data_IF_617574414689
#
_entry.id   IF_617574414689
#
_cell.length_a   1.000
_cell.length_b   1.000
_cell.length_c   1.000
_cell.angle_alpha   90.00
_cell.angle_beta   90.00
_cell.angle_gamma   90.00
#
_symmetry.space_group_name_H-M   'P 1'
#
loop_
_entity.id
_entity.type
_entity.pdbx_description
1 polymer ?
#
# COMPACT_ATOMS: atom_id res chain seq x y z
N UNK A 1 -5.64 23.40 43.31
CA UNK A 1 -5.29 22.71 42.50
C UNK A 1 -4.21 23.17 41.72
N UNK A 2 -3.12 22.69 41.38
CA UNK A 2 -2.08 23.17 40.75
C UNK A 2 -1.94 23.18 39.23
N UNK A 3 -2.52 24.20 38.64
CA UNK A 3 -2.60 24.05 36.87
C UNK A 3 -1.47 22.88 35.83
N UNK A 4 -0.58 23.33 36.45
CA UNK A 4 0.79 22.31 36.11
C UNK A 4 0.41 21.02 35.99
N UNK A 5 0.08 20.47 37.28
CA UNK A 5 -0.51 18.72 37.57
C UNK A 5 -1.57 18.79 36.81
N UNK A 6 -3.07 19.74 36.88
CA UNK A 6 -3.54 19.23 35.67
C UNK A 6 -3.41 19.26 34.40
N UNK A 7 -2.68 20.00 33.66
CA UNK A 7 -2.25 20.07 32.29
C UNK A 7 -1.11 18.50 32.05
N UNK A 8 -0.65 18.06 33.17
CA UNK A 8 0.89 16.89 33.24
C UNK A 8 -0.25 15.44 33.40
N UNK A 9 -1.47 15.45 34.01
CA UNK A 9 -2.32 14.49 34.31
C UNK A 9 -3.38 14.43 32.82
N UNK A 10 -3.65 15.30 32.39
CA UNK A 10 -4.42 15.59 30.76
C UNK A 10 -3.58 14.99 29.66
N UNK A 11 -1.65 15.27 29.84
CA UNK A 11 -1.43 14.95 28.34
C UNK A 11 -0.82 13.59 28.62
N UNK A 12 -0.52 12.97 29.79
CA UNK A 12 0.27 11.91 30.36
C UNK A 12 -0.16 10.72 29.41
N UNK A 13 -1.59 10.41 29.22
CA UNK A 13 -1.87 9.30 28.45
C UNK A 13 -1.47 9.59 27.14
N UNK A 14 -1.80 10.49 26.41
CA UNK A 14 -1.29 10.84 24.70
C UNK A 14 0.17 11.08 24.70
N UNK A 15 0.99 10.90 25.91
CA UNK A 15 2.42 10.83 25.47
C UNK A 15 2.61 9.15 25.89
N UNK A 16 2.22 8.96 26.87
CA UNK A 16 1.96 7.22 26.85
C UNK A 16 1.99 6.72 25.34
N UNK A 17 1.06 6.60 25.10
CA UNK A 17 -0.06 5.89 23.66
C UNK A 17 1.23 6.81 22.45
N UNK A 18 1.66 7.86 22.61
CA UNK A 18 2.70 8.19 21.11
C UNK A 18 4.01 7.44 21.41
N UNK A 19 4.57 7.72 22.69
CA UNK A 19 5.74 6.66 22.73
C UNK A 19 5.88 5.32 22.64
N UNK A 20 4.95 5.01 23.18
CA UNK A 20 4.65 3.24 23.30
C UNK A 20 4.21 3.00 21.28
N UNK A 21 3.64 3.63 20.49
CA UNK A 21 3.54 3.57 19.31
C UNK A 21 4.31 3.81 18.49
N UNK A 22 5.44 4.69 18.75
CA UNK A 22 7.00 5.28 18.53
C UNK A 22 7.67 3.95 18.86
N UNK A 23 7.89 3.55 20.08
CA UNK A 23 8.43 2.15 20.12
C UNK A 23 8.01 1.18 19.25
N UNK A 24 7.09 0.99 19.14
CA UNK A 24 6.52 -0.46 18.86
C UNK A 24 6.49 -0.45 16.86
N UNK A 25 6.71 0.99 16.34
CA UNK A 25 6.94 1.09 14.77
C UNK A 25 8.91 1.26 14.97
N UNK A 26 9.42 1.50 15.39
CA UNK A 26 10.75 1.41 15.32
C UNK A 26 11.27 -0.12 15.23
N UNK A 27 10.63 -0.78 16.86
CA UNK A 27 10.77 -2.17 16.47
C UNK A 27 10.57 -2.84 15.55
N UNK A 28 9.51 -2.76 14.59
CA UNK A 28 8.88 -3.16 13.31
C UNK A 28 9.62 -3.01 12.28
N UNK A 29 10.02 -1.81 11.96
CA UNK A 29 10.99 -1.01 10.90
C UNK A 29 11.90 -1.53 11.03
N UNK A 30 12.68 -1.95 12.50
CA UNK A 30 13.89 -2.74 12.65
C UNK A 30 13.94 -4.13 12.08
N UNK A 31 12.34 -5.15 12.31
CA UNK A 31 12.50 -6.28 12.03
C UNK A 31 12.09 -6.71 10.31
N UNK A 32 11.06 -5.44 10.08
CA UNK A 32 10.67 -5.93 8.55
C UNK A 32 11.20 -4.80 7.72
N UNK A 33 11.83 -3.78 8.37
CA UNK A 33 12.17 -2.77 6.94
C UNK A 33 11.15 -1.83 6.68
N UNK A 34 11.82 -1.13 5.86
CA UNK A 34 10.69 -0.03 4.91
C UNK A 34 9.95 -0.38 4.59
N UNK A 35 8.57 0.03 5.22
CA UNK A 35 7.27 -0.29 4.39
C UNK A 35 7.48 -0.26 3.16
N UNK A 36 7.08 -1.31 2.11
CA UNK A 36 7.19 -0.44 0.20
C UNK A 36 6.06 0.09 0.17
N UNK A 37 5.09 1.49 -0.39
CA UNK A 37 3.81 1.33 -0.31
C UNK A 37 3.81 1.80 -1.98
N UNK A 38 2.63 0.92 -2.06
CA UNK A 38 2.55 0.78 -3.86
C UNK A 38 0.84 0.90 -3.52
N UNK A 39 0.38 0.77 -4.99
CA UNK A 39 -0.69 0.62 -6.10
C UNK A 39 -1.16 -0.60 -5.89
N UNK A 40 -2.11 -1.00 -5.19
CA UNK A 40 -2.99 -2.70 -5.53
C UNK A 40 -4.24 -2.29 -6.17
N UNK A 41 -4.13 -3.15 -7.08
CA UNK A 41 -5.50 -2.73 -8.24
C UNK A 41 -6.34 -4.31 -7.88
N UNK A 42 -7.53 -4.30 -7.43
CA UNK A 42 -8.81 -5.60 -6.90
C UNK A 42 -9.38 -5.18 -8.09
N UNK A 43 -9.39 -6.89 -8.36
CA UNK A 43 -9.96 -7.16 -9.89
C UNK A 43 -11.60 -7.13 -9.88
N UNK A 44 -11.90 -7.91 -8.23
CA UNK A 44 -13.78 -7.99 -7.45
C UNK A 44 -14.18 -7.01 -7.91
N UNK A 45 -13.52 -5.61 -7.52
CA UNK A 45 -13.91 -4.48 -7.76
C UNK A 45 -14.46 -3.33 -8.46
N UNK A 46 -13.08 -3.18 -9.23
CA UNK A 46 -12.31 -2.62 -10.43
C UNK A 46 -11.40 -1.54 -10.06
N UNK A 47 -11.11 -1.75 -8.23
CA UNK A 47 -10.63 -0.36 -7.66
C UNK A 47 -9.08 -0.37 -7.45
N UNK A 48 -8.77 0.66 -7.76
CA UNK A 48 -6.92 0.46 -6.99
C UNK A 48 -6.70 1.74 -5.42
N UNK A 49 -6.14 0.63 -4.95
CA UNK A 49 -5.94 1.63 -3.67
C UNK A 49 -4.34 1.73 -2.74
N UNK A 50 -3.97 2.50 -2.31
CA UNK A 50 -2.43 2.30 -2.03
C UNK A 50 -2.74 1.54 -0.81
N UNK A 51 -1.42 0.94 -0.44
CA UNK A 51 -1.76 -0.20 0.80
C UNK A 51 0.34 -0.55 0.71
N UNK A 52 0.50 -1.20 2.13
CA UNK A 52 1.61 -1.51 2.25
C UNK A 52 1.98 -2.99 1.35
N UNK A 53 2.68 -2.77 0.65
CA UNK A 53 3.27 -3.98 -0.30
C UNK A 53 4.10 -4.80 0.09
N UNK A 54 4.13 -5.92 0.68
CA UNK A 54 5.16 -6.53 1.03
C UNK A 54 6.59 -7.13 -0.47
N UNK A 55 7.74 -7.07 0.24
CA UNK A 55 8.18 -7.22 -1.02
C UNK A 55 9.05 -7.88 -1.82
N UNK A 56 7.94 -8.99 -1.81
CA UNK A 56 7.95 -9.85 -2.63
C UNK A 56 6.75 -9.81 -4.06
N UNK A 57 5.86 -8.51 -3.36
CA UNK A 57 4.75 -8.24 -4.34
C UNK A 57 5.05 -6.90 -5.18
N UNK A 58 4.69 -6.95 -6.54
CA UNK A 58 4.96 -5.89 -7.32
C UNK A 58 3.58 -4.84 -7.18
N UNK A 59 4.03 -3.70 -7.15
CA UNK A 59 3.05 -2.45 -7.30
C UNK A 59 2.67 -2.31 -8.71
N UNK A 60 1.03 -2.30 -8.51
CA UNK A 60 0.09 -1.93 -9.69
C UNK A 60 0.97 -0.72 -10.49
N UNK A 61 1.64 -0.42 -11.67
CA UNK A 61 1.56 0.80 -12.29
C UNK A 61 0.57 0.86 -13.20
N UNK A 62 -0.30 2.34 -13.21
CA UNK A 62 -1.58 2.71 -14.69
C UNK A 62 -0.93 2.58 -15.30
N UNK A 63 0.15 2.56 -15.93
CA UNK A 63 0.98 3.23 -16.83
C UNK A 63 1.27 1.87 -18.05
N UNK A 64 0.97 0.84 -17.35
CA UNK A 64 1.39 -0.64 -17.74
C UNK A 64 -0.05 -1.36 -17.99
N UNK A 65 -1.10 -0.46 -17.27
CA UNK A 65 -2.81 -0.93 -17.75
C UNK A 65 -3.06 -0.91 -19.09
N UNK A 66 -2.80 -2.17 -19.83
CA UNK A 66 -3.94 -2.17 -21.21
C UNK A 66 -5.26 -2.22 -21.16
N UNK A 67 -6.65 -1.63 -21.20
CA UNK A 67 -7.49 -1.57 -21.52
C UNK A 67 -8.21 -2.46 -22.53
N UNK A 68 -7.21 -2.59 -23.73
CA UNK A 68 -7.59 -3.32 -24.51
C UNK A 68 -7.18 -4.70 -24.76
N UNK A 69 -6.67 -5.32 -23.64
CA UNK A 69 -5.96 -6.60 -23.38
C UNK A 69 -7.64 -7.41 -23.00
N UNK A 70 -8.88 -6.62 -22.10
CA UNK A 70 -9.84 -7.08 -21.73
C UNK A 70 -10.72 -7.09 -23.41
N UNK A 71 -10.65 -6.63 -23.74
CA UNK A 71 -11.26 -6.96 -25.27
C UNK A 71 -11.12 -7.74 -26.09
N UNK A 72 -10.29 -8.88 -26.35
CA UNK A 72 -10.02 -9.76 -27.08
C UNK A 72 -10.65 -11.03 -26.40
N UNK A 73 -11.90 -10.92 -26.49
CA UNK A 73 -13.22 -12.15 -26.49
C UNK A 73 -13.36 -11.99 -27.51
N UNK A 74 -12.93 -12.84 -28.56
CA UNK A 74 -13.67 -13.50 -30.05
C UNK A 74 -13.49 -12.39 -31.25
N UNK A 75 -12.65 -11.66 -31.49
CA UNK A 75 -13.07 -11.63 -33.06
C UNK A 75 -11.44 -12.66 -33.58
N UNK A 76 -11.64 -13.65 -34.33
CA UNK A 76 -10.34 -14.28 -35.07
C UNK A 76 -10.18 -13.52 -36.28
N UNK A 77 -8.85 -13.51 -36.76
CA UNK A 77 -8.40 -12.96 -37.86
C UNK A 77 -6.87 -13.50 -37.76
N UNK A 78 -6.98 -15.06 -38.72
CA UNK A 78 -5.07 -15.45 -38.84
C UNK A 78 -4.65 -14.53 -39.73
N UNK A 79 -3.49 -13.57 -39.64
CA UNK A 79 -2.82 -13.81 -40.15
C UNK A 79 -1.21 -13.80 -40.37
N UNK A 80 -0.81 -15.23 -40.68
CA UNK A 80 -0.02 -15.36 -41.45
C UNK A 80 1.78 -14.77 -41.16
N UNK A 81 2.40 -15.56 -41.10
CA UNK A 81 3.59 -16.21 -41.63
C UNK A 81 4.20 -15.31 -42.45
N UNK A 82 5.38 -15.05 -41.99
CA UNK A 82 6.27 -14.08 -43.44
C UNK A 82 7.79 -14.67 -42.30
N UNK A 83 8.57 -15.37 -42.60
CA UNK A 83 9.50 -15.80 -42.72
C UNK A 83 10.26 -15.09 -44.43
N UNK A 84 11.05 -14.29 -44.35
CA UNK A 84 12.45 -14.35 -45.26
C UNK A 84 13.62 -14.00 -44.20
#
# INVERSE_FOLDING_TARGET
MNAQLLAALILLPFLFVALYAGIHEYLRFRSEGSSNYGLIFDEETGTSYVTSIADAEESFDPEDFDPNDYNDTETGEVKAENRS
#
